data_IF_882381990225
#
_entry.id   IF_882381990225
#
_cell.length_a   1.000
_cell.length_b   1.000
_cell.length_c   1.000
_cell.angle_alpha   90.00
_cell.angle_beta   90.00
_cell.angle_gamma   90.00
#
_symmetry.space_group_name_H-M   'P 1'
#
loop_
_entity.id
_entity.type
_entity.pdbx_description
1 polymer ?
#
# COMPACT_ATOMS: atom_id res chain seq x y z
N UNK A 1 22.33 -5.26 18.16
CA UNK A 1 21.86 -5.06 16.74
C UNK A 1 20.51 -3.96 16.69
N UNK A 2 20.65 -3.48 15.78
CA UNK A 2 19.90 -2.02 15.55
C UNK A 2 19.31 -2.56 14.86
N UNK A 3 17.83 -2.80 14.99
CA UNK A 3 16.41 -3.29 14.06
C UNK A 3 15.72 -1.95 13.46
N UNK A 4 15.55 -1.39 12.33
CA UNK A 4 14.52 -0.50 11.64
C UNK A 4 13.52 -0.73 12.45
N UNK A 5 12.83 0.76 12.57
CA UNK A 5 11.06 0.87 13.10
C UNK A 5 10.83 0.87 11.60
N UNK A 6 9.20 0.19 12.16
CA UNK A 6 8.21 0.40 10.79
C UNK A 6 8.73 1.91 9.97
N UNK A 7 8.44 3.06 10.46
CA UNK A 7 8.33 3.98 9.64
C UNK A 7 9.73 4.08 8.94
N UNK A 8 10.94 3.44 9.59
CA UNK A 8 12.26 3.75 8.67
C UNK A 8 12.10 2.76 7.52
N UNK A 9 11.34 1.59 7.24
CA UNK A 9 11.13 0.76 6.56
C UNK A 9 10.09 1.23 5.57
N UNK A 10 9.05 2.12 5.42
CA UNK A 10 8.12 2.49 4.87
C UNK A 10 8.90 3.32 4.16
N UNK A 11 9.94 4.22 4.57
CA UNK A 11 10.67 5.23 3.97
C UNK A 11 11.33 4.70 3.20
N UNK A 12 12.14 3.77 3.66
CA UNK A 12 12.93 3.01 2.66
C UNK A 12 12.14 2.07 1.61
N UNK A 13 11.15 1.84 1.86
CA UNK A 13 10.35 1.10 0.41
C UNK A 13 10.01 2.34 -0.27
N UNK A 14 10.17 3.24 -0.26
CA UNK A 14 9.43 4.51 -1.27
C UNK A 14 10.45 5.22 -1.79
N UNK A 15 11.33 5.19 -1.25
CA UNK A 15 12.57 5.77 -1.75
C UNK A 15 13.30 4.27 -2.85
N UNK A 16 12.88 3.04 -2.93
CA UNK A 16 13.18 1.92 -3.20
C UNK A 16 12.21 1.93 -4.72
N UNK A 17 11.20 3.00 -4.56
CA UNK A 17 10.18 2.78 -5.82
C UNK A 17 8.92 2.15 -5.61
N UNK A 18 8.60 1.69 -4.51
CA UNK A 18 7.67 0.50 -3.89
C UNK A 18 5.66 1.44 -4.24
N UNK A 19 5.11 1.07 -4.99
CA UNK A 19 3.66 1.94 -4.60
C UNK A 19 2.95 1.19 -3.80
N UNK A 20 2.40 2.59 -3.01
CA UNK A 20 1.61 2.06 -2.01
C UNK A 20 0.07 2.51 -2.53
N UNK A 21 -0.83 1.04 -2.41
CA UNK A 21 -2.15 1.59 -2.91
C UNK A 21 -3.49 1.21 -1.67
N UNK A 22 -4.17 1.95 -1.39
CA UNK A 22 -5.28 1.34 -0.79
C UNK A 22 -6.68 0.85 -1.07
N UNK A 23 -7.00 -0.22 -0.47
CA UNK A 23 -8.15 -0.32 -0.98
C UNK A 23 -9.48 0.52 -0.72
N UNK A 24 -10.23 0.54 -1.67
CA UNK A 24 -11.46 1.29 -1.96
C UNK A 24 -12.19 1.07 -0.62
N UNK A 25 -12.64 -0.44 -0.85
CA UNK A 25 -13.68 -1.07 -0.60
C UNK A 25 -13.39 -0.84 0.95
N UNK A 26 -12.42 -1.15 1.57
CA UNK A 26 -11.87 -1.62 3.04
C UNK A 26 -11.74 -0.14 3.87
N UNK A 27 -11.32 1.09 2.82
CA UNK A 27 -11.36 2.46 3.03
C UNK A 27 -12.51 3.19 3.62
N UNK A 28 -13.63 3.23 2.63
CA UNK A 28 -15.01 2.99 2.71
C UNK A 28 -15.81 1.98 3.78
N UNK A 29 -15.03 0.66 4.35
CA UNK A 29 -16.42 -0.15 5.11
C UNK A 29 -15.32 0.26 6.64
N UNK A 30 -14.70 0.80 6.71
CA UNK A 30 -13.40 0.95 7.86
C UNK A 30 -13.96 2.87 8.24
N UNK A 31 -14.68 3.62 7.20
CA UNK A 31 -14.89 5.01 7.58
C UNK A 31 -14.12 5.85 7.10
N UNK A 32 -13.01 5.24 7.06
CA UNK A 32 -11.64 6.52 6.64
C UNK A 32 -12.10 7.41 5.43
N UNK A 33 -11.75 8.25 5.89
CA UNK A 33 -11.09 9.20 4.35
C UNK A 33 -9.55 9.46 4.01
N UNK A 34 -8.88 9.96 2.63
CA UNK A 34 -8.02 9.90 2.60
C UNK A 34 -7.41 10.98 3.07
N UNK A 35 -7.48 12.27 3.64
CA UNK A 35 -6.83 12.70 4.95
C UNK A 35 -6.58 11.74 6.63
N UNK A 36 -7.24 10.49 6.44
CA UNK A 36 -7.01 10.12 7.62
C UNK A 36 -5.57 9.03 7.30
N UNK A 37 -5.05 8.68 5.99
CA UNK A 37 -4.54 8.08 6.06
C UNK A 37 -3.07 8.72 6.49
N UNK A 38 -1.80 8.08 6.13
CA UNK A 38 -0.62 8.29 5.82
C UNK A 38 0.03 8.98 4.69
N UNK A 39 1.11 9.73 4.90
CA UNK A 39 1.50 10.55 3.81
C UNK A 39 2.31 9.66 2.95
N UNK A 40 2.07 9.75 1.71
CA UNK A 40 2.57 8.99 0.63
C UNK A 40 2.02 7.36 0.31
N UNK A 41 0.78 7.36 -0.15
CA UNK A 41 -0.18 6.92 -0.12
C UNK A 41 -0.04 7.40 -2.00
N UNK A 42 0.29 6.60 -2.98
CA UNK A 42 0.38 7.00 -4.31
C UNK A 42 -1.37 6.61 -4.86
N UNK A 43 -2.16 5.63 -4.69
CA UNK A 43 -3.64 5.60 -5.01
C UNK A 43 -4.15 4.54 -4.23
N UNK A 44 -5.17 4.88 -4.32
CA UNK A 44 -6.62 4.05 -3.84
C UNK A 44 -6.98 3.35 -5.28
N UNK A 45 -7.22 1.91 -4.65
CA UNK A 45 -7.51 1.04 -5.84
C UNK A 45 -8.79 0.08 -5.50
N UNK A 46 -9.79 -0.58 -6.95
CA UNK A 46 -10.38 -1.45 -6.47
C UNK A 46 -10.31 -3.00 -6.36
N UNK A 47 -10.55 -3.75 -6.31
CA UNK A 47 -10.22 -5.20 -6.15
C UNK A 47 -9.86 -5.57 -7.81
N UNK A 48 -10.32 -5.26 -9.15
CA UNK A 48 -10.23 -5.45 -10.21
C UNK A 48 -8.98 -4.64 -10.40
N UNK A 49 -8.72 -3.67 -10.56
CA UNK A 49 -7.44 -3.01 -10.61
C UNK A 49 -6.38 -3.32 -10.13
N UNK A 50 -6.63 -3.94 -8.56
CA UNK A 50 -5.53 -4.68 -8.57
C UNK A 50 -4.83 -6.15 -9.05
N UNK A 51 -5.84 -6.92 -9.10
CA UNK A 51 -6.01 -7.66 -9.85
C UNK A 51 -5.08 -7.93 -11.45
N UNK A 52 -5.83 -6.54 -12.36
CA UNK A 52 -4.99 -5.88 -13.38
C UNK A 52 -3.53 -5.95 -13.30
N UNK A 53 -3.29 -5.34 -11.67
CA UNK A 53 -1.52 -4.51 -11.47
C UNK A 53 -1.03 -5.85 -11.22
N UNK A 54 -1.47 -6.59 -10.14
CA UNK A 54 -0.94 -8.15 -9.93
C UNK A 54 -0.37 -8.91 -11.09
N UNK A 55 -1.17 -8.79 -12.46
CA UNK A 55 -1.34 -9.84 -13.26
C UNK A 55 0.53 -10.19 -13.82
N UNK A 56 1.25 -9.51 -13.72
CA UNK A 56 2.68 -9.44 -14.07
C UNK A 56 3.77 -9.86 -12.91
N UNK A 57 2.84 -9.81 -12.05
CA UNK A 57 3.25 -10.15 -10.80
C UNK A 57 4.36 -11.46 -10.41
N UNK A 58 5.28 -11.86 -10.72
CA UNK A 58 6.13 -13.00 -10.62
C UNK A 58 5.41 -13.49 -9.08
N UNK A 59 5.41 -12.80 -8.63
CA UNK A 59 5.34 -13.59 -6.98
C UNK A 59 4.23 -12.48 -5.89
N UNK A 60 3.45 -13.13 -5.27
CA UNK A 60 2.64 -12.53 -4.79
C UNK A 60 1.95 -12.95 -3.19
N UNK A 61 1.94 -12.13 -2.69
CA UNK A 61 2.08 -12.77 -0.99
C UNK A 61 0.30 -11.86 -0.23
N UNK A 62 -0.25 -12.88 0.67
CA UNK A 62 -1.02 -12.41 1.07
C UNK A 62 -0.54 -12.90 2.64
N UNK A 63 -0.89 -11.33 3.50
CA UNK A 63 -0.35 -11.83 4.82
C UNK A 63 -1.49 -10.47 5.57
#
# INVERSE_FOLDING_TARGET
KKIMTLNDHISAAKDLGVKFAVCEMAMETMGFKKEDLIDGIDEVTGAASFLANIGDARINYFI
#
